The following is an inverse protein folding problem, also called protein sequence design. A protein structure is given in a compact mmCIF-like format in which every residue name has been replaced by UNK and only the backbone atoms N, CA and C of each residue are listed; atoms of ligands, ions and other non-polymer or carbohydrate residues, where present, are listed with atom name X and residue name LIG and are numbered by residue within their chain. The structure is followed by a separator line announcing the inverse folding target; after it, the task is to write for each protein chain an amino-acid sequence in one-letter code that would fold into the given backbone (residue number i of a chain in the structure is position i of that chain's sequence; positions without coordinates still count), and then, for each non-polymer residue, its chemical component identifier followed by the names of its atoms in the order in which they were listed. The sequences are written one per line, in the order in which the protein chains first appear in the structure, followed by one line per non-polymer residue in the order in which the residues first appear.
data_IF_331034667286
#
_entry.id   IF_331034667286
#
_cell.length_a   1.000
_cell.length_b   1.000
_cell.length_c   1.000
_cell.angle_alpha   90.00
_cell.angle_beta   90.00
_cell.angle_gamma   90.00
#
_symmetry.space_group_name_H-M   'P 1'
#
loop_
_entity.id
_entity.type
_entity.pdbx_description
1 polymer ?
#
# COMPACT_ATOMS: atom_id res chain seq x y z
N UNK A 1 -19.67 12.82 11.45
CA UNK A 1 -18.98 12.35 10.17
C UNK A 1 -18.30 10.60 10.42
N UNK A 2 -18.88 9.67 9.53
CA UNK A 2 -17.50 8.51 9.94
C UNK A 2 -16.63 8.81 8.61
N UNK A 3 -15.26 8.50 9.05
CA UNK A 3 -13.92 8.42 8.05
C UNK A 3 -13.86 7.40 8.27
N UNK A 4 -12.41 6.97 7.49
CA UNK A 4 -11.64 6.19 7.35
C UNK A 4 -10.57 6.74 6.60
N UNK A 5 -9.00 6.59 7.14
CA UNK A 5 -7.88 6.16 5.95
C UNK A 5 -7.77 5.12 5.27
N UNK A 6 -7.62 5.08 4.37
CA UNK A 6 -6.62 4.66 3.07
C UNK A 6 -5.25 4.38 2.40
N UNK A 7 -4.90 4.00 3.13
CA UNK A 7 -2.94 3.52 2.58
C UNK A 7 -2.80 3.11 1.20
N UNK A 8 -2.40 3.43 -0.08
CA UNK A 8 -2.62 2.75 -0.94
C UNK A 8 -1.07 2.57 -1.37
N UNK A 9 -0.19 1.61 -1.83
CA UNK A 9 0.61 0.92 -2.26
C UNK A 9 1.89 1.87 -1.60
N UNK A 10 2.00 2.01 -0.50
CA UNK A 10 3.09 2.25 0.27
C UNK A 10 3.96 0.84 0.18
N UNK A 11 4.16 0.49 -0.97
CA UNK A 11 5.09 -1.06 -0.31
C UNK A 11 6.45 -0.62 -0.94
N UNK A 12 7.46 -1.67 -0.82
CA UNK A 12 9.04 -1.45 -0.70
C UNK A 12 9.24 -0.95 -2.30
N UNK A 13 8.43 -1.50 -3.31
CA UNK A 13 8.96 -1.38 -4.65
C UNK A 13 8.36 0.10 -4.76
N UNK A 14 7.73 0.43 -4.71
CA UNK A 14 6.92 1.84 -5.05
C UNK A 14 8.06 2.94 -4.12
N UNK A 15 8.57 2.75 -3.32
CA UNK A 15 9.36 3.59 -2.30
C UNK A 15 11.09 3.49 -3.12
N UNK A 16 11.38 2.05 -2.86
CA UNK A 16 12.79 1.88 -3.35
C UNK A 16 13.32 0.74 -4.50
N UNK A 17 12.76 0.08 -4.55
CA UNK A 17 12.81 -0.94 -5.78
C UNK A 17 11.84 -0.58 -6.82
N UNK A 18 11.68 -1.73 -7.36
CA UNK A 18 11.27 -1.90 -9.03
C UNK A 18 10.54 -0.54 -9.37
N UNK A 19 10.29 0.18 -8.86
CA UNK A 19 9.38 1.51 -9.12
C UNK A 19 9.15 2.05 -8.14
N UNK A 20 10.44 2.71 -7.65
CA UNK A 20 11.27 3.79 -6.38
C UNK A 20 10.45 5.13 -7.41
N UNK A 21 10.20 6.28 -6.77
CA UNK A 21 9.97 7.39 -6.83
C UNK A 21 10.63 7.96 -5.22
N UNK A 22 11.31 9.15 -5.75
CA UNK A 22 11.62 9.87 -5.20
C UNK A 22 10.72 11.06 -4.33
N UNK A 23 9.62 11.10 -4.65
CA UNK A 23 8.50 11.93 -4.41
C UNK A 23 7.49 11.03 -3.43
N UNK A 24 7.11 9.23 -3.42
CA UNK A 24 7.10 8.49 -2.66
C UNK A 24 7.73 8.66 -1.20
N UNK A 25 8.82 8.81 -1.06
CA UNK A 25 9.53 8.90 0.03
C UNK A 25 9.35 10.15 0.48
N UNK A 26 8.91 11.04 0.08
CA UNK A 26 8.55 12.31 0.92
C UNK A 26 7.85 12.47 1.51
N UNK A 27 6.44 11.10 1.42
CA UNK A 27 5.33 10.70 1.91
C UNK A 27 5.07 10.15 3.21
N UNK A 28 6.25 9.85 3.04
CA UNK A 28 6.04 8.84 4.96
C UNK A 28 5.93 9.21 6.14
N UNK A 29 6.48 10.65 6.22
CA UNK A 29 6.38 11.18 7.24
C UNK A 29 5.04 11.88 7.64
N UNK A 30 4.54 12.63 6.67
CA UNK A 30 3.08 13.14 6.70
C UNK A 30 1.97 11.95 6.52
N UNK A 31 2.13 10.67 6.28
CA UNK A 31 1.64 9.38 6.53
C UNK A 31 1.88 8.96 8.11
N UNK A 32 3.09 8.81 8.34
CA UNK A 32 3.03 8.47 10.15
C UNK A 32 1.69 9.34 10.50
N UNK A 33 1.99 10.69 10.53
CA UNK A 33 1.45 12.20 11.24
C UNK A 33 0.09 11.92 11.33
N UNK A 34 -0.44 11.54 10.10
CA UNK A 34 -2.01 11.15 9.69
C UNK A 34 -2.86 9.91 10.69
N UNK A 35 -1.74 8.48 10.51
CA UNK A 35 -2.02 7.07 11.25
C UNK A 35 -1.64 7.75 12.50
N UNK A 36 -0.33 8.37 13.29
CA UNK A 36 -0.83 8.67 14.48
C UNK A 36 -2.06 9.79 14.77
N UNK A 37 -2.53 10.26 14.23
CA UNK A 37 -4.14 11.37 14.71
C UNK A 37 -5.17 10.08 14.25
N UNK A 38 -5.14 9.33 13.08
CA UNK A 38 -6.36 8.04 12.90
C UNK A 38 -6.59 7.12 14.18
N UNK A 39 -5.43 6.87 14.34
CA UNK A 39 -5.41 5.92 15.84
C UNK A 39 -6.03 6.49 17.27
N UNK A 40 -5.33 7.70 17.68
CA UNK A 40 -5.48 8.63 18.71
C UNK A 40 -7.33 8.97 18.78
N UNK A 41 -7.84 8.96 17.56
CA UNK A 41 -9.08 9.38 17.50
C UNK A 41 -9.76 8.09 16.66
N UNK A 42 -9.53 6.77 17.11
CA UNK A 42 -9.97 5.09 16.55
C UNK A 42 -10.73 5.45 15.36
N UNK A 43 -10.18 6.36 14.46
CA UNK A 43 -10.63 6.63 12.71
C UNK A 43 -10.06 4.93 12.46
N UNK A 44 -10.91 4.02 11.64
CA UNK A 44 -10.31 2.51 11.21
C UNK A 44 -8.95 3.11 9.69
N UNK A 45 -7.75 2.70 9.77
CA UNK A 45 -6.87 2.55 9.14
C UNK A 45 -6.96 1.32 8.05
N UNK A 46 -7.22 1.56 6.73
CA UNK A 46 -7.04 0.26 5.84
C UNK A 46 -5.89 0.50 4.90
N UNK A 47 -4.91 -0.44 4.90
CA UNK A 47 -4.26 -0.65 3.58
C UNK A 47 -4.11 -1.46 2.70
N UNK A 48 -3.96 -0.81 1.65
CA UNK A 48 -4.30 -1.75 0.17
C UNK A 48 -3.24 -1.61 -0.68
N UNK A 49 -2.17 -2.86 -1.01
CA UNK A 49 -1.15 -3.00 -1.48
C UNK A 49 -1.48 -3.72 -2.82
N UNK A 50 -0.63 -3.41 -3.98
CA UNK A 50 -0.73 -4.11 -4.99
C UNK A 50 0.78 -5.51 -4.69
N UNK A 51 -0.32 -6.83 -4.73
CA UNK A 51 0.18 -8.11 -4.65
C UNK A 51 0.33 -8.98 -5.67
N UNK A 52 0.86 -8.50 -6.66
CA UNK A 52 0.86 -8.86 -8.17
C UNK A 52 0.85 -10.78 -8.46
N UNK A 53 0.30 -11.41 -9.20
CA UNK A 53 0.66 -12.27 -9.53
C UNK A 53 1.16 -11.96 -11.02
N UNK A 54 1.93 -12.81 -11.43
CA UNK A 54 2.50 -13.20 -12.90
C UNK A 54 1.82 -13.06 -14.40
N UNK A 55 0.46 -12.99 -14.05
CA UNK A 55 -0.27 -13.14 -15.06
C UNK A 55 -1.39 -11.87 -14.73
N UNK A 56 -1.41 -11.42 -14.47
CA UNK A 56 -1.81 -9.77 -13.82
C UNK A 56 -1.59 -8.83 -14.86
N UNK A 57 -2.43 -8.14 -15.41
CA UNK A 57 -2.33 -7.24 -16.80
C UNK A 57 -1.64 -6.12 -16.63
N UNK A 58 -1.10 -5.93 -16.04
CA UNK A 58 -0.59 -4.58 -15.36
C UNK A 58 1.03 -4.71 -15.45
N UNK A 59 0.72 -6.18 -15.23
CA UNK A 59 2.77 -6.16 -15.25
C UNK A 59 2.61 -6.65 -16.87
N UNK A 60 2.50 -6.56 -18.09
CA UNK A 60 2.75 -6.17 -19.39
C UNK A 60 3.10 -4.72 -19.48
N UNK A 61 2.74 -3.67 -18.72
CA UNK A 61 2.30 -2.42 -18.93
C UNK A 61 3.69 -1.64 -17.92
N UNK A 62 4.00 -1.95 -16.18
CA UNK A 62 5.10 -2.18 -15.78
C UNK A 62 5.97 -2.90 -15.47
N UNK A 63 6.09 -3.99 -15.64
CA UNK A 63 6.63 -5.30 -15.61
C UNK A 63 6.49 -5.50 -14.71
N UNK A 64 7.70 -6.58 -13.74
CA UNK A 64 7.68 -7.03 -12.42
C UNK A 64 7.52 -5.94 -10.99
N UNK A 65 6.70 -6.17 -10.66
CA UNK A 65 6.83 -4.95 -9.27
C UNK A 65 5.39 -5.00 -8.32
N UNK A 66 5.76 -5.02 -7.09
CA UNK A 66 4.51 -5.59 -5.71
C UNK A 66 4.68 -6.82 -5.79
N UNK A 67 5.03 -7.64 -6.25
CA UNK A 67 4.83 -9.34 -6.23
C UNK A 67 4.53 -9.57 -4.81
N UNK A 68 3.56 -10.46 -5.42
CA UNK A 68 3.07 -11.63 -3.58
C UNK A 68 4.04 -12.67 -3.28
N UNK A 69 3.69 -12.32 -1.94
CA UNK A 69 5.26 -13.06 -1.38
C UNK A 69 6.70 -12.41 -1.31
N UNK A 70 6.55 -11.01 -1.79
CA UNK A 70 8.09 -10.51 -2.20
C UNK A 70 8.31 -9.40 -0.90
N UNK A 71 9.65 -9.60 -1.08
CA UNK A 71 10.07 -8.20 -0.33
C UNK A 71 9.33 -6.84 -0.63
N UNK A 72 9.66 -6.64 -2.12
CA UNK A 72 9.04 -5.89 -3.17
C UNK A 72 7.52 -5.24 -2.81
N UNK A 73 6.29 -6.32 -2.95
CA UNK A 73 5.16 -5.97 -2.49
C UNK A 73 4.94 -5.90 -0.63
N UNK A 74 5.55 -6.16 -0.03
CA UNK A 74 5.51 -5.99 1.29
C UNK A 74 5.19 -4.34 2.14
N UNK A 75 4.17 -4.23 2.66
CA UNK A 75 4.76 -2.63 3.11
C UNK A 75 5.45 -2.25 4.12
N UNK A 76 6.52 -0.86 4.12
CA UNK A 76 7.27 -0.78 4.23
C UNK A 76 7.34 -0.82 6.13
N UNK A 77 8.10 -1.26 6.56
CA UNK A 77 8.66 -0.90 8.07
C UNK A 77 8.44 0.50 8.37
N UNK A 78 8.47 1.34 7.59
CA UNK A 78 8.33 2.79 8.36
C UNK A 78 7.02 2.70 8.24
N UNK A 79 6.22 2.21 7.84
CA UNK A 79 4.64 2.18 8.03
C UNK A 79 3.49 1.10 7.99
N UNK A 80 4.57 0.31 8.79
CA UNK A 80 3.97 -0.75 9.41
C UNK A 80 2.38 -1.45 9.88
N UNK A 81 2.15 -1.53 9.77
CA UNK A 81 0.20 -1.54 10.22
C UNK A 81 0.18 -2.31 11.27
N UNK A 82 -0.36 -1.69 12.37
CA UNK A 82 -0.96 -2.00 13.95
C UNK A 82 -2.26 -3.01 13.81
N UNK A 83 -1.66 -3.66 15.16
CA UNK A 83 -2.70 -4.77 15.15
C UNK A 83 -4.08 -4.94 14.79
N UNK A 84 -5.00 -3.22 15.03
CA UNK A 84 -6.09 -2.97 14.93
C UNK A 84 -6.54 -2.52 13.20
N UNK A 85 -5.14 -2.35 12.21
CA UNK A 85 -5.33 -1.64 11.42
C UNK A 85 -5.92 -2.97 10.40
N UNK A 86 -6.34 -2.98 8.54
CA UNK A 86 -6.72 -3.73 7.97
C UNK A 86 -6.39 -3.57 7.27
N UNK A 87 -5.68 -4.84 6.58
CA UNK A 87 -4.79 -5.43 5.01
C UNK A 87 -5.48 -5.85 3.80
N UNK A 88 -5.29 -5.23 2.89
CA UNK A 88 -6.20 -6.15 1.83
C UNK A 88 -4.76 -6.37 0.84
N UNK A 89 -4.76 -7.32 -0.03
CA UNK A 89 -4.52 -7.09 -1.20
C UNK A 89 -4.98 -7.13 -2.68
N UNK A 90 -4.15 -6.06 -3.58
CA UNK A 90 -5.06 -5.89 -5.03
C UNK A 90 -4.12 -6.56 -6.11
N UNK A 91 -4.87 -6.73 -6.85
CA UNK A 91 -4.71 -6.96 -8.74
C UNK A 91 -4.69 -5.85 -9.87
N UNK A 92 -5.42 -4.44 -9.35
CA UNK A 92 -5.54 -3.85 -10.20
C UNK A 92 -5.00 -2.26 -9.62
N UNK A 93 -5.06 -1.38 -10.52
CA UNK A 93 -4.95 0.00 -9.57
C UNK A 93 -5.61 0.00 -8.57
N UNK A 94 -7.11 -0.53 -8.69
CA UNK A 94 -8.28 0.43 -7.70
C UNK A 94 -8.31 -0.50 -6.51
N UNK A 95 -8.25 0.09 -5.61
CA UNK A 95 -8.26 -0.59 -4.11
C UNK A 95 -9.70 -1.63 -4.09
N UNK A 96 -11.14 -0.63 -4.75
CA UNK A 96 -12.21 -1.47 -4.79
C UNK A 96 -12.40 -2.53 -6.00
N UNK A 97 -11.65 -2.17 -6.29
CA UNK A 97 -12.35 -3.20 -7.98
C UNK A 97 -11.88 -4.65 -7.73
N UNK A 98 -12.59 -5.97 -7.18
CA UNK A 98 -12.63 -6.77 -7.80
C UNK A 98 -12.83 -7.45 -9.22
N UNK A 99 -11.58 -7.83 -9.54
CA UNK A 99 -11.72 -8.62 -10.78
C UNK A 99 -12.66 -9.87 -11.02
N UNK A 100 -13.59 -10.21 -11.64
CA UNK A 100 -14.62 -11.38 -11.70
C UNK A 100 -13.75 -12.40 -11.90
#
# INVERSE_FOLDING_TARGET
MKSAVVIIDMTNDFLTGALKNERALKTIQPIKELLDKAHQQSVPVVYVSDAHYPDDHELKIWGNHSMKDTWGGQITDELAPQSEDYTFEKHTYSAFLKPD
#
